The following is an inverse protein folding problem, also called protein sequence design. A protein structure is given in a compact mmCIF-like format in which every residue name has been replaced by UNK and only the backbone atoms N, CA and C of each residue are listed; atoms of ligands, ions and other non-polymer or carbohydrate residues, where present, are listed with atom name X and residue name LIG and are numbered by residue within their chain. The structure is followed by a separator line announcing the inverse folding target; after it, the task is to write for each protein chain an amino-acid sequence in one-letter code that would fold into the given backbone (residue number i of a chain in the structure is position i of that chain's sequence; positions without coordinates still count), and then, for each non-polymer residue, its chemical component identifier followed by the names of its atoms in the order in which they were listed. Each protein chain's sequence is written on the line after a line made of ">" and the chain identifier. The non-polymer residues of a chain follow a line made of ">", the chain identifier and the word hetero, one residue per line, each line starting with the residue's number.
data_IF_659775389332
#
_entry.id   IF_659775389332
#
_cell.length_a   1.000
_cell.length_b   1.000
_cell.length_c   1.000
_cell.angle_alpha   90.00
_cell.angle_beta   90.00
_cell.angle_gamma   90.00
#
_symmetry.space_group_name_H-M   'P 1'
#
loop_
_entity.id
_entity.type
_entity.pdbx_description
1 polymer ?
#
# COMPACT_ATOMS: atom_id res chain seq x y z
N UNK A 1 -10.44 -20.98 18.23
CA UNK A 1 -10.62 -21.06 16.81
C UNK A 1 -9.03 -20.27 16.47
N UNK A 2 -8.55 -20.88 15.70
CA UNK A 2 -7.59 -20.41 15.17
C UNK A 2 -7.44 -19.20 14.25
N UNK A 3 -6.20 -18.37 14.70
CA UNK A 3 -6.33 -17.41 13.19
C UNK A 3 -5.67 -18.33 11.97
N UNK A 4 -6.13 -18.08 10.96
CA UNK A 4 -5.50 -18.43 9.87
C UNK A 4 -4.63 -17.23 8.95
N UNK A 5 -3.52 -17.75 8.73
CA UNK A 5 -2.63 -16.70 7.98
C UNK A 5 -2.41 -16.61 6.63
N UNK A 6 -2.83 -16.21 5.59
CA UNK A 6 -2.58 -16.12 4.11
C UNK A 6 -1.79 -14.86 3.76
N UNK A 7 -0.67 -14.98 3.44
CA UNK A 7 0.28 -14.26 2.84
C UNK A 7 -0.06 -14.07 1.28
N UNK A 8 0.58 -13.11 0.57
CA UNK A 8 -0.09 -12.54 -1.22
C UNK A 8 1.51 -12.56 -1.15
N UNK A 9 2.73 -13.06 -2.17
CA UNK A 9 3.72 -12.39 -2.31
C UNK A 9 3.65 -11.95 -3.60
N UNK A 10 2.74 -10.80 -4.37
CA UNK A 10 2.28 -10.16 -5.16
C UNK A 10 3.65 -9.01 -5.52
N UNK A 11 4.59 -9.14 -6.26
CA UNK A 11 5.56 -7.96 -6.54
C UNK A 11 4.60 -6.74 -6.80
N UNK A 12 5.12 -5.32 -6.96
CA UNK A 12 4.94 -4.33 -7.25
C UNK A 12 3.51 -4.17 -7.19
N UNK A 13 2.60 -3.17 -6.41
CA UNK A 13 1.45 -2.79 -5.54
C UNK A 13 1.05 -1.85 -7.48
N UNK A 14 1.27 -1.57 -7.77
CA UNK A 14 1.16 -0.24 -8.75
C UNK A 14 0.20 -0.51 -9.86
N UNK A 15 -0.46 -1.63 -10.54
CA UNK A 15 -0.97 -1.43 -11.35
C UNK A 15 -1.79 -3.03 -11.95
N UNK A 16 -1.15 -4.11 -11.15
CA UNK A 16 -1.96 -5.33 -11.13
C UNK A 16 -2.76 -6.08 -9.70
N UNK A 17 -2.28 -5.20 -8.72
CA UNK A 17 -2.90 -5.83 -7.76
C UNK A 17 -4.16 -5.25 -7.21
N UNK A 18 -5.04 -4.58 -7.74
CA UNK A 18 -6.37 -4.30 -7.48
C UNK A 18 -7.60 -5.66 -7.96
N UNK A 19 -7.07 -5.96 -8.91
CA UNK A 19 -7.58 -7.26 -9.96
C UNK A 19 -6.98 -8.91 -8.95
N UNK A 20 -5.98 -8.69 -8.94
CA UNK A 20 -5.23 -10.20 -8.15
C UNK A 20 -5.73 -10.20 -6.43
N UNK A 21 -5.63 -8.92 -6.05
CA UNK A 21 -6.00 -8.58 -4.84
C UNK A 21 -7.23 -8.65 -4.38
N UNK A 22 -8.49 -8.45 -5.15
CA UNK A 22 -9.79 -8.65 -5.62
C UNK A 22 -10.26 -9.59 -5.44
N UNK A 23 -9.69 -10.61 -6.32
CA UNK A 23 -9.39 -11.91 -6.29
C UNK A 23 -9.50 -12.89 -5.32
N UNK A 24 -7.79 -12.73 -4.82
CA UNK A 24 -7.67 -13.33 -3.90
C UNK A 24 -8.54 -13.41 -2.07
N UNK A 25 -8.88 -11.90 -2.00
CA UNK A 25 -10.22 -11.79 -1.35
C UNK A 25 -11.42 -12.37 -1.40
N UNK A 26 -11.57 -12.38 -2.63
CA UNK A 26 -12.78 -13.08 -3.15
C UNK A 26 -12.68 -14.39 -2.68
N UNK A 27 -11.63 -15.54 -3.05
CA UNK A 27 -11.44 -16.73 -3.06
C UNK A 27 -10.99 -16.92 -1.36
N UNK A 28 -10.55 -16.25 -0.16
CA UNK A 28 -10.61 -16.32 1.00
C UNK A 28 -12.12 -16.14 1.70
N UNK A 29 -13.04 -15.09 0.85
CA UNK A 29 -14.52 -15.13 1.78
C UNK A 29 -15.23 -16.66 1.33
N UNK A 30 -14.82 -16.67 0.30
CA UNK A 30 -15.52 -17.85 -0.25
C UNK A 30 -15.19 -19.57 -0.03
N UNK A 31 -13.74 -19.25 0.59
CA UNK A 31 -13.27 -20.66 1.04
C UNK A 31 -13.52 -20.57 2.22
N UNK A 32 -13.38 -19.93 3.36
CA UNK A 32 -13.11 -19.81 4.96
C UNK A 32 -14.24 -19.04 5.52
N UNK A 33 -15.55 -18.57 4.70
CA UNK A 33 -16.36 -17.70 5.55
C UNK A 33 -16.27 -17.33 6.61
N UNK A 34 -15.16 -16.29 6.69
CA UNK A 34 -14.50 -15.58 7.84
C UNK A 34 -15.63 -14.66 8.79
N UNK A 35 -15.66 -14.75 10.01
CA UNK A 35 -16.27 -13.83 10.75
C UNK A 35 -15.79 -12.21 10.36
N UNK A 36 -14.29 -12.33 10.15
CA UNK A 36 -13.58 -11.33 10.18
C UNK A 36 -12.43 -11.61 9.46
N UNK A 37 -12.27 -10.43 8.47
CA UNK A 37 -10.56 -10.23 7.82
C UNK A 37 -10.19 -9.02 8.18
N UNK A 38 -8.82 -9.79 8.59
CA UNK A 38 -7.80 -8.16 8.91
C UNK A 38 -6.74 -8.22 7.96
N UNK A 39 -6.44 -7.26 6.93
CA UNK A 39 -5.54 -6.91 6.24
C UNK A 39 -4.58 -6.00 6.29
N UNK A 40 -3.26 -6.73 5.79
CA UNK A 40 -2.02 -6.10 6.92
C UNK A 40 -1.18 -5.32 5.32
N UNK A 41 -1.03 -4.66 4.71
CA UNK A 41 -0.67 -4.46 3.17
C UNK A 41 0.81 -3.88 3.49
N UNK A 42 1.43 -3.79 2.46
CA UNK A 42 2.89 -3.91 2.39
C UNK A 42 2.67 -2.28 3.05
N UNK A 43 4.14 -1.92 3.82
CA UNK A 43 4.08 -0.13 4.49
C UNK A 43 4.63 0.50 2.74
N UNK A 44 4.80 0.23 1.91
CA UNK A 44 5.30 1.12 0.47
C UNK A 44 3.78 1.47 -0.03
N UNK A 45 2.66 1.10 0.25
CA UNK A 45 1.48 0.77 -0.63
C UNK A 45 0.38 1.79 0.08
N UNK A 46 -0.12 2.74 -1.13
CA UNK A 46 -1.40 3.66 -1.04
C UNK A 46 -2.75 2.78 0.26
N UNK A 47 -2.92 3.27 1.04
CA UNK A 47 -3.63 2.51 2.08
C UNK A 47 -5.51 2.84 1.23
N UNK A 48 -5.55 3.74 0.55
CA UNK A 48 -6.33 4.40 0.23
C UNK A 48 -7.03 3.39 -1.20
N UNK A 49 -5.88 2.83 -1.72
CA UNK A 49 -5.80 1.65 -3.13
C UNK A 49 -6.64 0.17 -2.45
N UNK A 50 -6.18 0.17 -1.10
CA UNK A 50 -6.92 -1.44 -0.10
C UNK A 50 -7.91 -0.75 -0.18
N UNK A 51 -8.45 0.81 0.82
CA UNK A 51 -10.06 0.60 0.79
C UNK A 51 -11.35 0.47 -0.52
N UNK A 52 -10.75 0.74 -1.69
CA UNK A 52 -11.25 0.84 -2.98
C UNK A 52 -11.55 -0.26 -3.47
N UNK A 53 -10.43 -1.40 -3.32
CA UNK A 53 -10.20 -2.36 -3.67
C UNK A 53 -11.06 -3.67 -3.03
N UNK A 54 -11.33 -3.12 -1.52
CA UNK A 54 -12.03 -3.76 -0.65
C UNK A 54 -13.91 -3.44 -1.53
N UNK A 55 -14.42 -2.21 -1.34
CA UNK A 55 -15.59 -1.28 -1.45
C UNK A 55 -15.75 -2.03 -3.10
N UNK A 56 -14.94 -2.39 -3.96
CA UNK A 56 -15.29 -2.60 -5.27
C UNK A 56 -15.56 -3.93 -5.46
N UNK A 57 -15.47 -4.96 -4.22
CA UNK A 57 -15.74 -6.05 -4.26
C UNK A 57 -17.04 -6.74 -4.34
N UNK A 58 -17.01 -7.04 -5.54
CA UNK A 58 -17.89 -7.77 -6.07
C UNK A 58 -18.29 -9.68 -5.49
N UNK A 59 -19.06 -10.22 -4.87
CA UNK A 59 -18.83 -11.41 -4.56
C UNK A 59 -20.08 -12.10 -5.52
N UNK A 60 -19.96 -13.50 -5.75
CA UNK A 60 -20.84 -14.32 -6.95
C UNK A 60 -21.74 -14.90 -5.86
N UNK A 61 -21.53 -14.71 -4.93
CA UNK A 61 -22.65 -15.27 -3.37
C UNK A 61 -23.47 -14.33 -2.75
N UNK A 62 -24.80 -14.53 -1.95
CA UNK A 62 -25.34 -13.52 -1.23
C UNK A 62 -24.41 -13.78 0.14
N UNK A 63 -22.98 -13.16 0.17
CA UNK A 63 -22.44 -12.91 0.89
C UNK A 63 -21.82 -11.16 0.48
N UNK A 64 -22.14 -10.11 1.80
CA UNK A 64 -21.53 -8.84 2.10
C UNK A 64 -20.14 -8.54 2.81
N UNK A 65 -18.79 -8.24 2.02
CA UNK A 65 -18.07 -7.86 2.45
C UNK A 65 -17.94 -6.74 2.75
N UNK A 66 -18.04 -6.20 3.90
CA UNK A 66 -17.78 -5.17 4.60
C UNK A 66 -17.17 -4.35 4.88
N UNK A 67 -16.45 -2.99 4.67
CA UNK A 67 -14.93 -2.47 5.16
C UNK A 67 -15.62 -2.04 6.37
N UNK A 68 -15.06 -2.29 7.61
CA UNK A 68 -15.52 -1.64 9.23
C UNK A 68 -14.43 -0.59 9.01
N UNK A 69 -13.03 -0.51 9.05
CA UNK A 69 -12.21 0.21 9.97
C UNK A 69 -11.34 0.29 8.64
N UNK A 70 -10.34 0.99 8.64
CA UNK A 70 -9.02 1.61 7.99
C UNK A 70 -8.16 2.24 9.12
N UNK A 71 -6.77 1.89 9.15
CA UNK A 71 -5.99 1.93 10.79
C UNK A 71 -4.64 1.86 10.21
N UNK A 72 -3.81 2.86 10.80
CA UNK A 72 -2.41 3.30 10.68
C UNK A 72 -2.19 3.35 11.83
N UNK A 73 -0.90 2.75 11.87
CA UNK A 73 0.18 2.45 12.70
C UNK A 73 1.31 3.54 12.31
N UNK A 74 1.41 4.50 13.32
CA UNK A 74 2.46 5.47 13.32
C UNK A 74 3.84 5.06 14.33
N UNK A 75 5.25 5.19 14.11
CA UNK A 75 5.98 5.01 14.92
C UNK A 75 6.65 6.58 15.52
N UNK A 76 6.28 6.68 16.29
CA UNK A 76 6.29 8.48 16.89
C UNK A 76 7.76 8.97 16.38
N UNK A 77 8.57 7.82 16.88
CA UNK A 77 10.26 8.35 17.00
C UNK A 77 10.51 8.53 15.45
N UNK A 78 10.03 8.40 14.26
CA UNK A 78 10.50 8.15 13.15
C UNK A 78 9.26 9.04 11.96
N UNK A 79 8.14 9.41 12.46
CA UNK A 79 6.69 9.84 11.76
C UNK A 79 7.70 11.64 10.95
N UNK A 80 8.47 12.23 11.66
CA UNK A 80 9.08 12.98 10.81
C UNK A 80 9.67 12.66 9.62
N UNK A 81 10.48 11.42 9.87
CA UNK A 81 11.57 11.14 8.98
C UNK A 81 10.66 10.64 7.74
N UNK A 82 9.65 9.66 7.83
CA UNK A 82 8.90 9.02 7.01
C UNK A 82 8.40 9.42 6.20
N UNK A 83 7.37 11.00 7.03
CA UNK A 83 7.46 11.99 6.04
C UNK A 83 7.99 12.94 4.75
N UNK A 84 8.94 12.93 5.21
CA UNK A 84 10.17 13.34 4.36
C UNK A 84 10.95 12.09 3.62
N UNK A 85 10.72 11.01 4.06
CA UNK A 85 11.58 9.82 3.02
C UNK A 85 10.61 9.12 2.17
N UNK A 86 9.16 8.96 2.72
CA UNK A 86 8.53 8.15 2.04
C UNK A 86 6.91 9.02 1.58
N UNK A 87 6.74 10.53 1.87
CA UNK A 87 5.45 11.49 1.80
C UNK A 87 4.53 11.06 1.08
N UNK A 88 4.75 10.22 -0.15
CA UNK A 88 3.43 10.15 -0.81
C UNK A 88 2.92 9.16 0.55
N UNK A 89 3.34 7.83 -0.27
CA UNK A 89 2.95 6.33 0.66
C UNK A 89 2.36 7.18 2.19
N UNK A 90 3.40 7.58 3.65
CA UNK A 90 2.91 8.12 4.62
C UNK A 90 2.04 8.60 4.62
N UNK A 91 2.25 9.85 4.00
CA UNK A 91 0.82 10.83 3.38
C UNK A 91 -0.69 10.26 3.36
N UNK A 92 -0.74 9.21 2.66
CA UNK A 92 -1.82 9.21 1.98
C UNK A 92 -2.31 7.82 3.15
N UNK A 93 -1.57 7.02 3.98
CA UNK A 93 -1.81 5.97 5.02
C UNK A 93 -2.29 6.81 5.93
N UNK A 94 -1.92 8.13 6.11
CA UNK A 94 -2.31 8.84 7.38
C UNK A 94 -3.67 9.33 6.92
N UNK A 95 -3.91 10.12 5.93
CA UNK A 95 -5.12 10.87 5.40
C UNK A 95 -6.34 9.68 5.20
N UNK A 96 -6.11 8.59 5.17
CA UNK A 96 -7.55 7.71 4.93
C UNK A 96 -7.53 6.89 6.00
N UNK A 97 -6.98 6.97 6.98
CA UNK A 97 -6.85 6.31 8.37
C UNK A 97 -8.03 6.69 8.66
N UNK A 98 -9.22 5.90 9.63
CA UNK A 98 -10.07 6.74 10.44
C UNK A 98 -9.60 6.32 11.72
N UNK A 99 -8.85 5.52 11.73
CA UNK A 99 -8.14 5.85 13.32
C UNK A 99 -6.48 5.98 13.02
N UNK A 100 -5.87 6.00 13.97
CA UNK A 100 -4.32 6.13 14.04
C UNK A 100 -3.66 5.81 15.17
N UNK A 101 -2.89 4.50 15.19
CA UNK A 101 -1.99 4.51 16.57
C UNK A 101 -0.85 4.44 16.69
N UNK A 102 -0.60 5.52 17.67
CA UNK A 102 0.86 5.69 17.71
C UNK A 102 1.68 4.50 18.59
N UNK A 103 3.12 4.18 18.07
CA UNK A 103 3.84 2.98 18.62
C UNK A 103 4.60 3.96 18.85
N UNK A 104 4.95 2.88 20.03
CA UNK A 104 6.57 3.42 20.92
C UNK A 104 6.72 4.57 21.67
N UNK A 105 5.39 4.57 22.10
CA UNK A 105 5.19 5.98 23.14
C UNK A 105 5.93 5.87 24.63
N UNK A 106 5.74 4.41 25.14
CA UNK A 106 6.40 4.07 26.22
C UNK A 106 7.89 3.50 26.14
N UNK A 107 8.76 3.67 25.04
CA UNK A 107 10.12 3.98 25.09
C UNK A 107 10.36 5.29 25.73
N UNK A 108 11.75 5.33 26.20
CA UNK A 108 11.99 6.08 26.91
C UNK A 108 12.85 7.38 26.37
N UNK A 109 13.06 7.08 25.03
CA UNK A 109 13.29 8.26 23.72
C UNK A 109 11.70 8.80 23.38
N UNK A 110 10.54 8.53 23.46
CA UNK A 110 8.92 9.21 23.04
C UNK A 110 9.03 10.25 24.11
N UNK A 111 9.81 10.93 23.90
CA UNK A 111 9.23 12.69 25.21
C UNK A 111 8.10 12.94 24.98
N UNK A 112 7.38 13.43 25.97
CA UNK A 112 6.21 14.18 25.79
C UNK A 112 5.68 15.16 24.23
N UNK A 113 6.79 15.94 24.38
CA UNK A 113 6.96 17.18 23.03
C UNK A 113 7.22 16.18 21.69
N UNK A 114 7.79 14.80 21.73
CA UNK A 114 7.77 14.38 20.73
C UNK A 114 6.58 13.58 19.71
N UNK A 115 6.34 13.32 21.36
CA UNK A 115 4.65 12.60 20.74
C UNK A 115 3.83 13.84 20.50
N UNK A 116 4.07 14.98 21.28
CA UNK A 116 3.05 16.10 20.31
C UNK A 116 3.03 16.80 19.24
N UNK A 117 4.41 16.56 18.97
CA UNK A 117 4.95 16.68 17.69
C UNK A 117 4.33 15.75 16.95
N UNK A 118 4.62 14.29 16.21
CA UNK A 118 3.97 13.37 15.74
C UNK A 118 2.18 13.74 15.66
N UNK A 119 1.50 14.09 16.74
CA UNK A 119 0.18 14.44 16.87
C UNK A 119 -0.10 15.65 16.05
N UNK A 120 0.87 16.88 16.02
CA UNK A 120 0.24 17.69 15.34
C UNK A 120 0.83 17.48 13.90
N UNK A 121 1.69 16.83 13.41
CA UNK A 121 2.24 16.42 11.72
C UNK A 121 0.62 15.75 11.82
N UNK A 122 -0.04 14.39 12.25
CA UNK A 122 -1.21 13.87 11.66
C UNK A 122 -2.35 14.79 11.96
N UNK A 123 -2.15 15.48 12.68
CA UNK A 123 -3.49 16.22 12.90
C UNK A 123 -3.30 17.34 11.66
N UNK A 124 -2.49 17.77 10.90
CA UNK A 124 -2.36 18.65 9.59
C UNK A 124 -2.65 17.95 8.75
N UNK A 125 -2.35 16.47 8.47
CA UNK A 125 -2.78 15.63 7.37
C UNK A 125 -4.06 15.42 7.35
N UNK A 126 -4.51 14.81 8.66
CA UNK A 126 -5.58 14.29 8.97
C UNK A 126 -6.77 14.74 10.60
N UNK A 127 -7.42 15.88 10.13
CA UNK A 127 -7.74 16.27 11.24
C UNK A 127 -9.07 15.36 12.25
N UNK A 128 -10.00 14.47 11.41
CA UNK A 128 -10.97 13.91 11.99
C UNK A 128 -10.70 12.49 12.48
N UNK A 129 -9.08 11.96 12.23
CA UNK A 129 -8.65 10.55 12.15
C UNK A 129 -8.93 10.51 13.92
N UNK A 130 -9.11 9.14 14.37
CA UNK A 130 -9.32 9.11 16.08
C UNK A 130 -7.68 8.70 15.86
N UNK A 131 -7.07 9.28 17.73
CA UNK A 131 -5.71 9.10 17.54
C UNK A 131 -5.92 8.15 18.74
N UNK A 132 -4.92 6.98 18.67
CA UNK A 132 -4.66 6.12 20.19
C UNK A 132 -3.28 6.71 20.79
N UNK A 133 -2.99 6.89 21.68
CA UNK A 133 -1.57 7.28 22.03
C UNK A 133 -1.25 6.50 23.38
N UNK A 134 -1.93 5.41 24.05
CA UNK A 134 -1.62 4.90 24.97
C UNK A 134 -1.13 3.40 24.16
N UNK A 135 -0.27 3.25 24.89
CA UNK A 135 0.86 1.90 24.09
C UNK A 135 -0.37 0.52 24.21
N UNK A 136 0.11 -0.17 23.08
CA UNK A 136 -1.12 -1.31 22.70
C UNK A 136 -1.14 -2.25 23.50
N UNK A 137 -0.21 -3.10 24.34
CA UNK A 137 0.17 -3.39 25.21
C UNK A 137 -0.32 -3.17 26.73
N UNK A 138 -1.08 -1.91 26.99
CA UNK A 138 -1.52 -1.32 28.56
C UNK A 138 -3.03 -1.40 27.98
N UNK A 139 -3.39 -0.79 26.38
CA UNK A 139 -4.32 -0.72 26.37
C UNK A 139 -5.53 -2.73 25.85
N UNK A 140 -4.79 -3.08 25.48
CA UNK A 140 -5.54 -4.79 25.40
C UNK A 140 -6.36 -4.67 24.26
N UNK A 141 -6.21 -5.91 23.20
CA UNK A 141 -6.75 -5.92 21.78
C UNK A 141 -8.27 -5.82 21.82
N UNK A 142 -9.17 -6.50 22.72
CA UNK A 142 -10.58 -5.37 23.08
C UNK A 142 -11.23 -4.32 22.65
N UNK A 143 -10.31 -3.76 23.53
CA UNK A 143 -10.50 -1.78 23.50
C UNK A 143 -10.09 -1.32 22.23
N UNK A 144 -9.29 -2.00 21.88
CA UNK A 144 -8.31 -1.28 20.07
C UNK A 144 -9.62 -1.58 19.47
N UNK A 145 -10.37 -2.64 19.23
CA UNK A 145 -11.67 -2.97 18.46
C UNK A 145 -12.59 -2.04 18.46
N UNK A 146 -13.45 -2.03 19.99
CA UNK A 146 -14.38 -1.37 20.26
C UNK A 146 -14.18 -0.04 19.97
N UNK A 147 -12.61 0.52 19.75
CA UNK A 147 -12.14 1.95 19.20
C UNK A 147 -12.49 2.02 18.01
N UNK A 148 -11.63 1.18 17.38
CA UNK A 148 -11.55 0.99 15.85
C UNK A 148 -12.81 1.16 14.96
N UNK A 149 -13.57 -0.04 15.36
CA UNK A 149 -14.82 -0.11 15.14
C UNK A 149 -16.13 0.81 14.98
N UNK A 150 -16.67 0.87 13.33
CA UNK A 150 -17.49 2.26 13.07
C UNK A 150 -16.88 3.43 13.18
N UNK A 151 -15.75 3.51 13.31
CA UNK A 151 -15.12 4.88 12.79
C UNK A 151 -15.46 5.10 10.89
N UNK A 152 -15.75 6.19 11.41
CA UNK A 152 -16.00 6.42 9.82
C UNK A 152 -14.72 6.61 8.93
N UNK A 153 -14.69 6.10 7.62
CA UNK A 153 -13.53 6.21 6.62
C UNK A 153 -13.84 7.39 5.61
N UNK A 154 -13.26 8.19 5.64
CA UNK A 154 -13.85 9.67 4.91
C UNK A 154 -12.15 9.22 3.70
N UNK A 155 -12.56 9.14 2.59
CA UNK A 155 -11.17 9.86 1.65
C UNK A 155 -11.38 10.93 1.22
N UNK A 156 -12.23 11.78 1.46
CA UNK A 156 -12.56 13.39 0.69
C UNK A 156 -11.10 13.87 0.93
N UNK A 157 -10.27 13.78 1.76
CA UNK A 157 -9.10 14.31 1.80
C UNK A 157 -7.86 14.17 1.17
N UNK A 158 -7.81 12.21 0.82
CA UNK A 158 -6.84 11.56 -0.45
C UNK A 158 -6.72 12.71 -1.56
N UNK A 159 -5.67 13.15 -1.86
CA UNK A 159 -5.56 13.84 -3.14
C UNK A 159 -5.26 12.11 -4.00
N UNK A 160 -6.13 12.34 -5.12
CA UNK A 160 -6.51 11.75 -6.25
C UNK A 160 -5.61 12.20 -6.91
N UNK A 161 -4.09 11.61 -6.81
CA UNK A 161 -2.73 12.11 -7.68
C UNK A 161 -3.24 10.89 -8.84
N UNK A 162 -3.90 11.26 -10.01
CA UNK A 162 -4.03 10.47 -11.20
C UNK A 162 -2.77 10.21 -11.36
N UNK A 163 -1.85 9.10 -11.04
CA UNK A 163 -0.85 8.84 -11.93
C UNK A 163 -1.22 8.32 -13.86
N UNK A 164 -0.33 9.41 -14.63
CA UNK A 164 -0.67 8.83 -15.60
C UNK A 164 0.05 8.10 -16.06
N UNK A 165 0.57 6.68 -15.52
CA UNK A 165 1.04 5.67 -15.87
C UNK A 165 0.37 4.96 -16.61
N UNK A 166 1.39 5.10 -18.16
CA UNK A 166 1.12 4.29 -18.77
C UNK A 166 -0.17 4.83 -20.44
N UNK A 167 0.17 5.81 -20.77
CA UNK A 167 -0.17 6.02 -22.22
C UNK A 167 1.13 6.21 -22.88
N UNK A 168 1.94 5.11 -23.35
CA UNK A 168 2.84 4.55 -24.03
C UNK A 168 2.27 4.21 -25.00
N UNK A 169 1.26 4.69 -26.13
CA UNK A 169 1.59 4.23 -27.14
C UNK A 169 2.45 4.32 -27.82
N UNK A 170 3.30 3.12 -27.79
CA UNK A 170 4.53 3.20 -29.01
C UNK A 170 4.49 2.69 -30.24
N UNK A 171 4.02 3.42 -31.25
CA UNK A 171 3.66 3.92 -32.75
C UNK A 171 5.34 3.66 -33.13
N UNK A 172 5.59 2.00 -33.37
CA UNK A 172 6.71 1.53 -34.10
C UNK A 172 6.43 2.04 -35.69
N UNK A 173 6.35 2.90 -36.48
CA UNK A 173 6.90 3.14 -37.89
C UNK A 173 8.20 2.61 -38.18
N UNK A 174 7.90 1.19 -38.56
CA UNK A 174 9.10 0.16 -39.13
C UNK A 174 8.99 1.19 -40.59
N UNK A 175 9.76 2.25 -40.80
CA UNK A 175 10.38 2.71 -42.09
C UNK A 175 11.30 1.04 -42.65
N UNK A 176 11.03 0.68 -43.23
CA UNK A 176 12.19 -0.34 -43.61
C UNK A 176 12.58 0.28 -45.42
N UNK A 177 14.25 1.21 -45.08
CA UNK A 177 14.89 0.96 -45.97
C UNK A 177 15.65 -0.07 -45.85
N UNK A 178 15.79 -0.71 -47.15
CA UNK A 178 16.56 -1.95 -47.85
C UNK A 178 18.20 -1.53 -47.84
N UNK A 179 19.04 -1.61 -47.00
CA UNK A 179 20.49 -1.46 -47.03
C UNK A 179 20.81 -2.38 -48.32
N UNK A 180 21.03 -2.52 -49.24
CA UNK A 180 22.02 -3.60 -50.06
C UNK A 180 23.43 -3.59 -49.34
N UNK A 181 24.04 -4.16 -48.58
CA UNK A 181 25.57 -4.84 -48.73
C UNK A 181 25.75 -5.91 -49.63
N UNK A 182 26.74 -4.96 -50.71
CA UNK A 182 27.45 -5.31 -51.32
C UNK A 182 29.07 -6.13 -50.03
N UNK A 183 29.66 -7.13 -49.98
CA UNK A 183 30.81 -7.84 -49.41
C UNK A 183 31.32 -8.16 -50.14
N UNK A 184 32.49 -7.48 -50.64
CA UNK A 184 33.80 -7.84 -51.28
C UNK A 184 34.52 -8.94 -50.58
N UNK A 185 34.78 -9.87 -50.90
CA UNK A 185 35.92 -10.76 -50.11
C UNK A 185 37.15 -10.61 -50.74
N UNK A 186 37.52 -9.61 -49.89
CA UNK A 186 39.51 -10.03 -50.25
C UNK A 186 40.25 -11.26 -49.55
N UNK A 187 40.68 -12.36 -50.28
CA UNK A 187 41.54 -13.46 -49.46
C UNK A 187 42.73 -12.95 -50.01
N UNK A 188 43.70 -12.40 -48.42
CA UNK A 188 44.92 -12.87 -48.55
C UNK A 188 45.36 -13.85 -48.01
N UNK A 189 46.03 -14.68 -48.83
CA UNK A 189 47.19 -16.20 -47.87
C UNK A 189 48.17 -15.30 -47.48
N UNK A 190 48.22 -15.82 -45.57
CA UNK A 190 49.27 -15.85 -45.03
C UNK A 190 49.92 -17.40 -45.21
N UNK A 191 51.08 -17.51 -45.80
CA UNK A 191 52.43 -18.70 -45.63
C UNK A 191 52.45 -18.42 -44.36
N UNK A 192 52.89 -20.07 -44.04
CA UNK A 192 53.44 -19.88 -42.91
C UNK A 192 54.79 -20.60 -43.33
N UNK A 193 56.24 -19.83 -42.53
CA UNK A 193 57.27 -20.61 -42.16
C UNK A 193 57.89 -19.96 -40.90
N UNK A 194 58.39 -21.46 -40.28
CA UNK A 194 59.22 -21.53 -39.42
C UNK A 194 58.60 -21.36 -37.88
#
# INVERSE_FOLDING_TARGET
>A
AGIEIKEMNSGCICCSLVGDFGTALKEVVEKYHPDRIVIEPSGVGKLSDVIHAVENLHLEADGEVKLNSAVTVVDVLKCKMYLKNFGEFFKNQVEAAGTIILSRTDTKKATPEKIEAAIELIRELNPDATIITTPVEDLGGQKILDTIEGMKIDLSHVEEEHDHCCDHEHHHDHDHEEHEHHHEHDHEEHEHHH
#
